data_IF_794135804457
#
_entry.id   IF_794135804457
#
_cell.length_a   1.000
_cell.length_b   1.000
_cell.length_c   1.000
_cell.angle_alpha   90.00
_cell.angle_beta   90.00
_cell.angle_gamma   90.00
#
_symmetry.space_group_name_H-M   'P 1'
#
loop_
_entity.id
_entity.type
_entity.pdbx_description
1 polymer ?
#
# COMPACT_ATOMS: atom_id res chain seq x y z
N UNK A 1 -22.85 -6.88 -7.87
CA UNK A 1 -21.39 -7.61 -7.31
C UNK A 1 -20.38 -6.19 -6.74
N UNK A 2 -20.33 -5.82 -5.50
CA UNK A 2 -19.69 -4.16 -5.15
C UNK A 2 -18.87 -4.19 -4.98
N UNK A 3 -18.05 -3.04 -6.06
CA UNK A 3 -16.84 -3.02 -5.49
C UNK A 3 -16.58 -2.10 -4.94
N UNK A 4 -15.20 -2.24 -3.80
CA UNK A 4 -15.06 -1.62 -3.02
C UNK A 4 -13.95 -0.17 -2.91
N UNK A 5 -13.67 0.52 -2.57
CA UNK A 5 -12.70 1.54 -2.53
C UNK A 5 -11.68 0.93 -1.71
N UNK A 6 -10.22 0.66 -1.80
CA UNK A 6 -9.30 0.78 -1.40
C UNK A 6 -8.07 1.41 -1.53
N UNK A 7 -7.31 1.73 -0.74
CA UNK A 7 -6.03 2.44 -1.13
C UNK A 7 -4.78 1.40 -1.35
N UNK A 8 -4.04 1.83 -2.22
CA UNK A 8 -2.80 0.70 -2.47
C UNK A 8 -1.94 1.57 -2.51
N UNK A 9 -0.57 0.88 -1.59
CA UNK A 9 0.75 1.34 -2.10
C UNK A 9 1.61 0.62 -2.24
N UNK A 10 2.79 1.48 -3.11
CA UNK A 10 3.85 0.24 -4.22
C UNK A 10 4.46 0.66 -3.95
N UNK A 11 5.63 0.00 -4.13
CA UNK A 11 7.18 -0.50 -3.25
C UNK A 11 7.84 -0.91 -4.80
N UNK A 12 9.29 -0.40 -4.79
CA UNK A 12 10.23 -0.99 -5.01
C UNK A 12 10.60 -2.00 -4.90
N UNK A 13 10.45 -2.55 -3.73
CA UNK A 13 10.98 -4.13 -3.11
C UNK A 13 10.01 -4.73 -2.12
N UNK A 14 10.28 -5.55 -2.24
CA UNK A 14 9.26 -6.71 -1.27
C UNK A 14 9.69 -6.38 0.25
N UNK A 15 10.80 -5.80 0.50
CA UNK A 15 10.85 -5.91 2.06
C UNK A 15 10.18 -4.73 2.60
N UNK A 16 10.41 -3.71 1.80
CA UNK A 16 9.58 -2.36 2.32
C UNK A 16 8.51 -2.40 2.78
N UNK A 17 7.47 -3.82 1.73
CA UNK A 17 5.67 -3.76 2.32
C UNK A 17 6.13 -4.55 3.49
N UNK A 18 6.88 -5.60 3.43
CA UNK A 18 7.16 -6.37 4.31
C UNK A 18 7.17 -5.63 6.04
N UNK A 19 7.86 -4.60 5.96
CA UNK A 19 8.18 -4.01 6.86
C UNK A 19 7.15 -3.15 7.62
N UNK A 20 6.63 -2.58 6.16
CA UNK A 20 4.80 -1.94 6.61
C UNK A 20 4.19 -2.70 7.20
N UNK A 21 4.16 -3.91 6.71
CA UNK A 21 2.97 -4.48 7.35
C UNK A 21 3.28 -5.34 8.77
N UNK A 22 4.56 -5.41 8.82
CA UNK A 22 4.72 -6.09 10.55
C UNK A 22 4.85 -4.48 11.43
N UNK A 23 4.41 -3.13 11.02
CA UNK A 23 4.62 -2.13 12.11
C UNK A 23 3.02 -1.80 12.11
N UNK A 24 2.09 -2.09 11.13
CA UNK A 24 0.47 -1.65 11.15
C UNK A 24 -0.42 -3.22 10.89
N UNK A 25 -1.64 -3.06 11.44
CA UNK A 25 -2.30 -3.82 11.49
C UNK A 25 -3.55 -3.39 10.75
N UNK A 26 -3.19 -2.05 9.87
CA UNK A 26 -4.57 -1.36 9.20
C UNK A 26 -4.62 -1.58 7.64
N UNK A 27 -3.75 -2.85 7.27
CA UNK A 27 -3.65 -3.44 5.99
C UNK A 27 -3.19 -4.48 6.05
N UNK A 28 -2.72 -5.05 4.57
CA UNK A 28 -1.90 -6.19 4.58
C UNK A 28 -1.49 -6.21 3.28
N UNK A 29 -0.15 -6.94 2.95
CA UNK A 29 0.20 -7.09 1.46
C UNK A 29 -0.38 -8.25 1.11
N UNK A 30 -0.82 -7.61 -0.52
CA UNK A 30 -1.16 -8.37 -1.78
C UNK A 30 -0.51 -8.52 -2.73
N UNK A 31 -0.96 -9.69 -3.28
CA UNK A 31 -0.20 -9.18 -5.07
C UNK A 31 -0.85 -7.84 -5.74
N UNK A 32 0.22 -7.13 -6.23
CA UNK A 32 -0.22 -5.93 -7.17
C UNK A 32 -1.27 -6.02 -8.19
N UNK A 33 -2.66 -5.63 -7.89
CA UNK A 33 -3.69 -5.77 -9.34
C UNK A 33 -3.56 -4.96 -10.11
N UNK A 34 -4.01 -6.02 -11.09
CA UNK A 34 -3.54 -5.61 -12.49
C UNK A 34 -3.10 -4.15 -12.66
N UNK A 35 -4.79 -3.51 -12.44
CA UNK A 35 -4.94 -1.92 -12.44
C UNK A 35 -3.82 -0.85 -12.43
N UNK A 36 -2.73 -1.69 -11.81
CA UNK A 36 -2.13 -0.94 -10.69
C UNK A 36 -0.45 -0.91 -11.36
N UNK A 37 0.18 -0.16 -11.44
CA UNK A 37 1.37 -0.66 -11.81
C UNK A 37 2.66 -0.08 -10.24
N UNK A 38 3.57 -1.31 -9.91
CA UNK A 38 4.27 -1.44 -9.38
C UNK A 38 5.65 -1.70 -9.55
N UNK A 39 6.86 -1.44 -9.01
CA UNK A 39 8.01 -1.76 -9.32
C UNK A 39 8.76 -3.30 -8.41
N UNK A 40 7.56 -3.83 -7.69
CA UNK A 40 8.03 -5.36 -7.53
C UNK A 40 6.28 -5.76 -7.60
N UNK A 41 6.31 -7.14 -7.53
CA UNK A 41 4.76 -7.66 -7.69
C UNK A 41 4.21 -7.57 -6.33
N UNK A 42 4.26 -6.91 -5.11
CA UNK A 42 3.11 -6.86 -4.20
C UNK A 42 3.20 -5.53 -3.65
N UNK A 43 2.00 -5.12 -3.20
CA UNK A 43 1.49 -4.11 -2.67
C UNK A 43 1.48 -4.25 -0.96
N UNK A 44 0.95 -3.13 -0.27
CA UNK A 44 0.17 -2.99 0.63
C UNK A 44 -1.04 -2.54 0.17
N UNK A 45 -2.32 -2.83 1.23
CA UNK A 45 -3.43 -2.38 0.61
C UNK A 45 -4.58 -2.56 2.09
N UNK A 46 -4.65 -1.01 1.98
CA UNK A 46 -5.53 -0.33 3.39
C UNK A 46 -7.15 -0.08 2.96
N UNK A 47 -8.22 0.07 3.92
CA UNK A 47 -9.38 0.17 4.07
C UNK A 47 -9.61 1.85 4.21
N UNK A 48 -8.18 2.18 4.58
CA UNK A 48 -7.94 3.30 5.38
C UNK A 48 -7.85 4.36 4.19
N UNK A 49 -8.00 5.10 4.13
CA UNK A 49 -8.26 5.97 2.36
C UNK A 49 -7.53 6.96 2.39
N UNK A 50 -7.17 7.60 3.54
CA UNK A 50 -6.13 8.66 4.20
C UNK A 50 -4.80 8.85 3.12
N UNK A 51 -5.25 9.09 2.06
CA UNK A 51 -3.45 9.21 1.67
C UNK A 51 -2.55 10.29 2.66
N UNK A 52 -3.01 11.23 2.93
CA UNK A 52 -1.74 12.10 3.99
C UNK A 52 -1.56 11.48 4.86
N UNK A 53 -2.11 10.54 5.49
CA UNK A 53 -1.61 9.94 6.86
C UNK A 53 -0.99 8.97 6.60
N UNK A 54 -1.27 8.26 5.23
CA UNK A 54 -0.41 6.95 5.00
C UNK A 54 1.25 7.49 4.72
N UNK A 55 1.16 8.71 3.96
CA UNK A 55 2.04 9.18 3.55
C UNK A 55 3.30 9.96 5.11
N UNK A 56 2.92 10.41 5.96
CA UNK A 56 3.42 10.90 6.94
C UNK A 56 3.72 9.52 7.64
N UNK A 57 2.83 8.44 7.99
CA UNK A 57 3.57 7.13 8.57
C UNK A 57 4.46 6.78 8.10
N UNK A 58 4.71 6.65 6.28
CA UNK A 58 5.70 5.75 5.93
C UNK A 58 6.95 6.62 6.00
N UNK A 59 7.24 8.32 6.49
CA UNK A 59 8.05 9.00 6.16
C UNK A 59 8.42 8.43 7.72
N UNK A 60 7.63 8.79 8.68
CA UNK A 60 8.19 8.65 9.98
C UNK A 60 8.43 7.52 10.46
N UNK A 61 8.27 6.54 9.82
CA UNK A 61 8.88 4.98 9.72
C UNK A 61 9.97 4.99 8.48
N UNK A 62 10.56 5.87 8.25
CA UNK A 62 11.49 5.58 7.34
C UNK A 62 11.51 4.37 6.15
N UNK A 63 10.52 3.94 5.91
CA UNK A 63 9.55 3.17 4.89
C UNK A 63 9.94 4.00 3.33
N UNK A 64 10.60 3.57 2.44
CA UNK A 64 10.70 3.84 0.86
C UNK A 64 9.13 3.25 0.34
N UNK A 65 8.69 4.20 -0.52
CA UNK A 65 7.53 3.55 -1.07
C UNK A 65 7.44 4.35 -2.66
N UNK A 66 6.56 3.31 -3.86
CA UNK A 66 6.54 4.34 -4.84
C UNK A 66 5.24 5.24 -4.93
N UNK A 67 4.58 4.72 -5.03
CA UNK A 67 2.84 5.27 -4.88
C UNK A 67 2.15 5.17 -4.09
N UNK A 68 1.32 6.10 -3.49
CA UNK A 68 -0.16 5.63 -3.10
C UNK A 68 -1.28 5.99 -3.60
N UNK A 69 -1.90 5.15 -4.22
CA UNK A 69 -3.35 5.60 -4.56
C UNK A 69 -4.45 4.50 -4.37
N UNK A 70 -5.62 5.36 -4.49
CA UNK A 70 -7.31 4.47 -4.17
C UNK A 70 -7.73 3.99 -5.20
N UNK A 71 -7.70 2.84 -5.82
CA UNK A 71 -8.94 2.12 -6.36
C UNK A 71 -9.69 0.97 -6.04
N UNK A 72 -10.77 0.68 -6.99
CA UNK A 72 -11.69 0.25 -6.95
C UNK A 72 -11.70 -1.11 -7.17
N UNK A 73 -11.84 -2.08 -6.41
CA UNK A 73 -11.30 -3.32 -6.36
C UNK A 73 -11.95 -4.43 -6.37
#
# INVERSE_FOLDING_TARGET
>A
MNKEEVLIITFKSIQDVLELESITKNGRMIPVPSCVKAGCGMCFMSKDLNIEKWRVFLEENNISYEDIVRVDF
#
